data_IF_825315095576
#
_entry.id   IF_825315095576
#
_cell.length_a   1.000
_cell.length_b   1.000
_cell.length_c   1.000
_cell.angle_alpha   90.00
_cell.angle_beta   90.00
_cell.angle_gamma   90.00
#
_symmetry.space_group_name_H-M   'P 1'
#
loop_
_entity.id
_entity.type
_entity.pdbx_description
1 polymer ?
#
# COMPACT_ATOMS: atom_id res chain seq x y z
N UNK A 1 -2.29 -18.04 11.89
CA UNK A 1 -2.85 -17.57 10.85
C UNK A 1 -4.41 -17.83 11.26
N UNK A 2 -5.35 -18.47 12.01
CA UNK A 2 -6.47 -17.68 12.64
C UNK A 2 -6.66 -16.28 13.16
N UNK A 3 -5.82 -15.92 14.15
CA UNK A 3 -5.69 -13.91 14.09
C UNK A 3 -6.10 -13.16 13.39
N UNK A 4 -5.40 -13.72 12.00
CA UNK A 4 -5.56 -12.80 10.72
C UNK A 4 -6.93 -13.02 9.74
N UNK A 5 -7.20 -13.99 10.10
CA UNK A 5 -8.60 -14.67 9.23
C UNK A 5 -10.01 -13.94 10.49
N UNK A 6 -9.64 -14.15 11.83
CA UNK A 6 -10.33 -13.35 12.36
C UNK A 6 -10.44 -11.73 12.47
N UNK A 7 -9.24 -11.00 12.57
CA UNK A 7 -9.96 -10.08 11.85
C UNK A 7 -10.46 -9.50 10.92
N UNK A 8 -10.34 -10.25 9.71
CA UNK A 8 -10.72 -9.94 8.48
C UNK A 8 -12.31 -10.34 8.47
N UNK A 9 -12.87 -11.22 9.53
CA UNK A 9 -14.12 -11.68 9.94
C UNK A 9 -14.91 -11.05 10.56
N UNK A 10 -14.35 -10.57 11.68
CA UNK A 10 -14.82 -9.18 12.36
C UNK A 10 -15.47 -8.14 11.10
N UNK A 11 -14.37 -7.42 10.41
CA UNK A 11 -14.22 -6.55 9.29
C UNK A 11 -15.75 -7.12 8.55
N UNK A 12 -15.88 -7.65 8.08
CA UNK A 12 -17.35 -8.45 7.45
C UNK A 12 -18.32 -8.27 7.97
N UNK A 13 -18.12 -8.66 9.26
CA UNK A 13 -19.34 -8.73 10.65
C UNK A 13 -19.86 -6.98 11.08
N UNK A 14 -19.13 -6.60 11.15
CA UNK A 14 -19.42 -4.87 10.70
C UNK A 14 -19.80 -4.68 9.86
N UNK A 15 -19.47 -5.08 8.39
CA UNK A 15 -19.74 -4.20 7.01
C UNK A 15 -21.53 -4.83 7.04
N UNK A 16 -21.70 -5.92 7.33
CA UNK A 16 -22.78 -6.38 7.38
C UNK A 16 -23.99 -5.78 8.65
N UNK A 17 -23.56 -5.75 9.60
CA UNK A 17 -24.09 -4.89 10.99
C UNK A 17 -24.41 -3.48 10.28
N UNK A 18 -23.63 -2.76 9.84
CA UNK A 18 -23.34 -1.38 9.24
C UNK A 18 -24.27 -1.25 8.05
N UNK A 19 -24.44 -1.98 7.09
CA UNK A 19 -25.51 -1.93 6.02
C UNK A 19 -26.28 -2.28 6.22
N UNK A 20 -27.06 -2.73 7.64
CA UNK A 20 -28.35 -3.33 7.92
C UNK A 20 -28.67 -1.20 8.42
N UNK A 21 -28.14 -0.85 9.12
CA UNK A 21 -28.49 0.59 10.10
C UNK A 21 -28.49 1.52 9.03
N UNK A 22 -27.83 1.48 7.30
CA UNK A 22 -27.98 2.71 6.65
C UNK A 22 -26.52 3.23 6.91
N UNK A 23 -25.53 2.41 7.39
CA UNK A 23 -23.82 2.64 6.77
C UNK A 23 -23.20 3.28 8.25
N UNK A 24 -21.72 3.40 8.23
CA UNK A 24 -21.30 3.71 9.48
C UNK A 24 -20.20 5.33 9.43
N UNK A 25 -20.92 5.82 10.83
CA UNK A 25 -20.11 6.86 10.73
C UNK A 25 -18.73 7.44 10.61
N UNK A 26 -18.18 8.24 10.25
CA UNK A 26 -16.80 8.58 10.64
C UNK A 26 -15.73 8.39 11.78
N UNK A 27 -17.08 8.59 12.93
CA UNK A 27 -16.52 8.54 13.93
C UNK A 27 -15.71 6.76 14.30
N UNK A 28 -17.28 6.42 13.69
CA UNK A 28 -16.69 4.66 13.92
C UNK A 28 -16.16 3.92 13.16
N UNK A 29 -15.95 5.03 11.51
CA UNK A 29 -15.13 4.10 10.40
C UNK A 29 -13.46 4.31 11.29
N UNK A 30 -13.03 6.10 11.92
CA UNK A 30 -11.84 6.47 12.34
C UNK A 30 -11.55 5.16 13.56
N UNK A 31 -12.69 4.31 14.21
CA UNK A 31 -12.18 3.33 15.73
C UNK A 31 -11.64 2.70 14.58
N UNK A 32 -12.52 1.72 13.60
CA UNK A 32 -11.95 0.46 13.09
C UNK A 32 -10.98 0.64 12.24
N UNK A 33 -10.39 1.98 11.59
CA UNK A 33 -9.24 2.15 11.22
C UNK A 33 -8.30 1.86 12.21
N UNK A 34 -8.36 2.90 13.00
CA UNK A 34 -7.47 2.64 14.71
C UNK A 34 -6.95 1.15 15.02
N UNK A 35 -8.15 0.45 15.28
CA UNK A 35 -7.83 -1.02 15.76
C UNK A 35 -7.30 -1.66 14.89
N UNK A 36 -7.19 -1.83 13.37
CA UNK A 36 -6.37 -2.14 12.36
C UNK A 36 -5.01 -1.90 12.50
N UNK A 37 -4.96 -0.10 13.06
CA UNK A 37 -3.72 0.11 12.93
C UNK A 37 -2.81 -0.51 14.01
N UNK A 38 -3.60 -0.45 15.04
CA UNK A 38 -2.72 -0.86 16.89
C UNK A 38 -2.51 -2.54 15.97
N UNK A 39 -3.37 -2.85 15.32
CA UNK A 39 -3.17 -4.83 15.07
C UNK A 39 -1.64 -4.45 14.36
N UNK A 40 -1.71 -3.71 13.46
CA UNK A 40 -0.30 -3.47 12.83
C UNK A 40 0.65 -3.00 13.38
N UNK A 41 1.17 -2.23 14.17
CA UNK A 41 1.81 -1.37 14.71
C UNK A 41 1.90 -2.25 15.69
N UNK A 42 1.39 -2.65 16.81
CA UNK A 42 1.73 -3.54 17.99
C UNK A 42 2.34 -4.81 18.01
N UNK A 43 2.64 -5.44 16.71
CA UNK A 43 3.17 -6.75 16.22
C UNK A 43 4.83 -6.48 16.35
N UNK A 44 5.42 -7.42 16.66
CA UNK A 44 6.75 -7.61 17.15
C UNK A 44 7.74 -8.07 16.35
N UNK A 45 8.28 -6.78 15.26
CA UNK A 45 8.98 -7.23 14.03
C UNK A 45 8.12 -7.48 13.45
N UNK A 46 6.81 -8.14 12.87
CA UNK A 46 6.22 -9.23 12.26
C UNK A 46 6.23 -8.53 10.45
N UNK A 47 6.69 -9.01 9.85
CA UNK A 47 6.59 -8.57 8.24
C UNK A 47 8.13 -8.66 7.51
N UNK A 48 8.89 -8.77 8.59
CA UNK A 48 10.09 -9.39 7.58
C UNK A 48 11.26 -8.50 7.86
N UNK A 49 12.69 -8.60 6.79
CA UNK A 49 13.31 -8.19 6.72
C UNK A 49 13.64 -6.57 7.05
N UNK A 50 12.60 -5.88 5.77
CA UNK A 50 12.55 -4.72 5.91
C UNK A 50 12.54 -3.65 7.36
N UNK A 51 11.46 -4.40 7.84
CA UNK A 51 10.89 -3.69 9.32
C UNK A 51 12.09 -3.57 10.35
N UNK A 52 12.99 -4.75 10.34
CA UNK A 52 14.31 -4.48 11.08
C UNK A 52 15.11 -3.66 11.06
N UNK A 53 15.22 -3.47 9.11
CA UNK A 53 15.69 -2.03 9.07
C UNK A 53 15.90 -0.89 9.74
N UNK A 54 14.54 -0.96 9.69
CA UNK A 54 13.97 0.13 9.54
C UNK A 54 14.04 0.95 11.00
N UNK A 55 13.67 -0.38 11.95
CA UNK A 55 13.93 -0.30 13.37
C UNK A 55 15.64 0.04 13.97
N UNK A 56 16.02 -0.58 13.23
CA UNK A 56 17.72 -0.32 13.58
C UNK A 56 18.60 0.99 13.18
N UNK A 57 17.69 1.42 12.16
CA UNK A 57 18.32 2.52 11.46
C UNK A 57 17.60 3.71 12.25
N UNK A 58 16.27 3.61 12.64
CA UNK A 58 15.96 4.32 13.84
C UNK A 58 16.66 4.47 15.06
N UNK A 59 16.90 3.59 15.71
CA UNK A 59 17.88 3.37 16.83
C UNK A 59 18.93 4.30 16.88
N UNK A 60 20.23 4.16 15.24
CA UNK A 60 21.04 4.59 15.27
C UNK A 60 20.35 6.25 15.14
N UNK A 61 19.79 6.73 14.42
CA UNK A 61 18.95 8.14 14.74
C UNK A 61 18.96 8.24 16.31
N UNK A 62 18.45 7.23 16.98
CA UNK A 62 17.64 8.11 19.04
C UNK A 62 19.01 8.17 19.28
N UNK A 63 20.24 7.15 19.31
CA UNK A 63 21.36 7.19 20.00
C UNK A 63 22.19 8.56 19.76
N UNK A 64 22.04 8.68 18.12
CA UNK A 64 23.15 10.10 17.93
C UNK A 64 22.07 11.45 18.30
N UNK A 65 20.97 11.37 17.98
CA UNK A 65 20.24 12.71 18.53
C UNK A 65 19.99 13.18 19.96
N UNK A 66 19.89 11.95 20.58
CA UNK A 66 20.16 12.05 22.13
C UNK A 66 21.25 12.20 22.65
N UNK A 67 22.71 11.51 22.47
CA UNK A 67 23.93 11.78 22.82
C UNK A 67 24.74 12.49 22.33
N UNK A 68 24.58 12.91 21.13
CA UNK A 68 25.90 12.92 19.92
C UNK A 68 25.24 14.89 19.98
N UNK A 69 26.15 15.09 18.71
CA UNK A 69 25.88 16.90 18.40
C UNK A 69 25.24 16.31 17.28
N UNK A 70 24.04 17.52 16.76
CA UNK A 70 23.22 17.12 15.56
C UNK A 70 24.04 16.61 14.41
N UNK A 71 25.52 17.13 14.07
CA UNK A 71 26.19 17.11 12.90
C UNK A 71 26.70 15.78 12.56
N UNK A 72 26.12 14.43 13.35
CA UNK A 72 26.26 13.14 13.02
C UNK A 72 25.11 12.72 12.75
N UNK A 73 24.19 13.51 12.45
CA UNK A 73 23.03 12.62 11.72
C UNK A 73 23.21 12.43 10.29
N UNK A 74 24.30 13.02 9.53
CA UNK A 74 24.34 12.50 8.57
C UNK A 74 25.12 11.63 8.49
N UNK A 75 25.49 11.14 9.27
CA UNK A 75 26.44 9.76 9.64
C UNK A 75 25.52 8.45 9.54
N UNK A 76 24.43 9.01 10.22
CA UNK A 76 23.30 7.77 10.39
C UNK A 76 22.95 6.90 9.18
N UNK A 77 22.86 5.66 8.77
CA UNK A 77 22.97 4.63 8.09
C UNK A 77 21.20 5.21 6.98
N UNK A 78 20.13 5.42 7.75
CA UNK A 78 19.22 6.08 7.29
C UNK A 78 19.79 6.89 5.84
N UNK A 79 20.23 8.29 6.38
CA UNK A 79 20.92 9.41 5.54
C UNK A 79 21.66 8.63 4.16
N UNK A 80 22.63 7.60 4.73
CA UNK A 80 23.74 7.23 3.69
C UNK A 80 22.80 6.58 2.61
N UNK A 81 22.09 5.29 2.76
CA UNK A 81 21.13 4.93 2.54
C UNK A 81 20.73 5.20 1.50
N UNK A 82 19.44 5.93 1.79
CA UNK A 82 18.61 6.35 1.18
C UNK A 82 18.61 8.28 1.46
N UNK A 83 19.48 8.85 0.28
CA UNK A 83 19.76 10.26 0.61
C UNK A 83 19.00 10.89 -0.48
N UNK A 84 18.04 10.56 -1.03
CA UNK A 84 17.07 11.18 -1.87
C UNK A 84 15.68 11.07 -1.22
N UNK A 85 16.09 10.30 -0.05
CA UNK A 85 14.35 10.28 0.96
C UNK A 85 14.63 10.64 2.27
N UNK A 86 14.94 12.31 2.05
CA UNK A 86 15.56 13.09 3.73
C UNK A 86 13.83 13.22 4.18
N UNK A 87 13.20 13.42 3.76
CA UNK A 87 11.95 13.79 4.67
C UNK A 87 11.77 12.47 5.35
N UNK A 88 12.04 11.29 4.92
CA UNK A 88 11.81 10.33 5.67
C UNK A 88 12.91 10.03 6.99
N UNK A 89 14.11 10.47 6.85
CA UNK A 89 15.37 10.18 7.46
C UNK A 89 15.25 11.67 8.45
N UNK A 90 14.45 12.90 8.25
CA UNK A 90 14.28 13.68 9.57
C UNK A 90 12.64 13.18 10.20
N UNK A 91 11.87 12.52 9.75
CA UNK A 91 10.76 12.27 10.57
C UNK A 91 11.11 11.14 11.38
N UNK A 92 12.11 10.43 11.26
CA UNK A 92 12.49 9.98 12.35
C UNK A 92 14.07 10.30 13.64
N UNK A 93 14.28 11.21 13.34
CA UNK A 93 14.74 12.26 14.03
C UNK A 93 13.57 13.26 14.36
N UNK A 94 12.82 13.77 14.06
CA UNK A 94 11.35 14.08 14.77
C UNK A 94 10.91 13.38 15.70
N UNK A 95 10.45 11.63 15.49
CA UNK A 95 9.96 11.10 16.22
C UNK A 95 11.51 10.66 17.89
N UNK A 96 12.62 10.36 17.15
CA UNK A 96 12.88 10.19 18.34
C UNK A 96 13.51 11.16 19.75
N UNK A 97 12.76 12.48 19.18
CA UNK A 97 12.44 13.19 20.49
C UNK A 97 11.69 12.70 21.51
N UNK A 98 10.57 12.14 21.00
CA UNK A 98 9.30 11.51 21.47
C UNK A 98 9.67 10.39 22.25
N UNK A 99 10.53 9.15 21.33
CA UNK A 99 10.79 8.10 22.50
C UNK A 99 12.49 7.52 21.47
N UNK A 100 12.95 6.49 22.27
CA UNK A 100 13.88 6.12 21.76
C UNK A 100 13.45 4.81 21.45
N UNK A 101 12.76 4.45 21.66
CA UNK A 101 12.50 2.70 21.72
C UNK A 101 11.50 2.53 20.03
N UNK A 102 12.55 1.78 19.45
CA UNK A 102 12.07 1.02 17.80
C UNK A 102 10.28 0.58 17.83
N UNK A 103 10.32 0.25 18.65
CA UNK A 103 8.66 -0.54 18.71
C UNK A 103 7.98 0.84 19.12
N UNK A 104 7.80 1.38 19.71
CA UNK A 104 6.83 2.52 19.60
C UNK A 104 7.04 3.52 18.20
N UNK A 105 8.63 3.64 17.80
CA UNK A 105 8.64 4.44 16.23
C UNK A 105 7.40 3.31 15.49
N UNK A 106 7.87 2.31 15.59
CA UNK A 106 7.00 1.62 14.29
C UNK A 106 5.48 2.10 14.69
N UNK A 107 5.23 1.93 15.72
CA UNK A 107 3.71 1.96 16.46
C UNK A 107 3.23 3.19 15.89
N UNK A 108 3.89 4.65 16.14
CA UNK A 108 3.35 5.76 15.62
C UNK A 108 3.47 6.27 13.78
N UNK A 109 4.92 5.56 13.75
CA UNK A 109 4.80 5.27 11.95
C UNK A 109 3.47 4.72 11.36
N UNK A 110 3.12 3.46 11.64
CA UNK A 110 1.77 2.77 11.68
C UNK A 110 0.53 3.60 11.57
N UNK A 111 0.62 4.37 12.89
CA UNK A 111 -1.12 5.59 12.95
C UNK A 111 -0.55 5.89 12.53
N UNK A 112 0.67 6.97 11.97
CA UNK A 112 0.56 7.76 10.61
C UNK A 112 0.29 7.01 9.54
N UNK A 113 -0.06 6.33 9.20
CA UNK A 113 0.19 5.50 7.56
C UNK A 113 -1.33 5.51 7.61
N UNK A 114 -2.25 4.92 8.76
CA UNK A 114 -3.34 4.54 8.39
C UNK A 114 -3.87 5.43 9.14
N UNK A 115 -4.17 7.00 9.74
CA UNK A 115 -4.38 8.31 9.70
C UNK A 115 -4.78 8.81 8.38
N UNK A 116 -3.65 8.43 7.53
CA UNK A 116 -3.81 9.09 5.83
C UNK A 116 -4.47 7.82 5.09
N UNK A 117 -4.46 6.95 5.07
CA UNK A 117 -5.05 5.90 4.70
C UNK A 117 -6.73 6.15 5.16
N UNK A 118 -7.47 6.12 6.01
CA UNK A 118 -8.64 6.74 6.54
C UNK A 118 -8.98 8.12 5.79
N UNK A 119 -8.34 8.99 5.88
CA UNK A 119 -8.26 10.50 5.26
C UNK A 119 -8.83 9.94 3.65
N UNK A 120 -8.03 9.05 2.96
CA UNK A 120 -8.49 8.69 1.85
C UNK A 120 -9.43 8.09 1.64
N UNK A 121 -9.46 7.14 1.87
CA UNK A 121 -10.76 6.45 1.83
C UNK A 121 -11.87 6.71 2.01
N UNK A 122 -12.15 7.53 3.27
CA UNK A 122 -13.09 8.70 3.17
C UNK A 122 -13.54 9.60 2.08
N UNK A 123 -12.03 9.99 1.49
CA UNK A 123 -12.60 11.03 0.77
C UNK A 123 -12.96 10.56 -1.10
N UNK A 124 -12.65 9.11 -1.18
CA UNK A 124 -12.72 8.63 -2.93
C UNK A 124 -13.72 7.37 -2.42
N UNK A 125 -14.07 7.12 -1.25
CA UNK A 125 -15.27 5.79 -1.28
C UNK A 125 -16.21 6.13 -1.08
N UNK A 126 -17.06 5.97 -1.45
CA UNK A 126 -18.96 5.72 -0.50
C UNK A 126 -19.41 4.45 0.02
N UNK A 127 -18.80 4.03 0.12
CA UNK A 127 -18.94 2.71 0.95
C UNK A 127 -17.52 2.56 1.95
N UNK A 128 -17.12 3.02 3.09
CA UNK A 128 -15.84 3.33 3.03
C UNK A 128 -15.42 1.94 3.91
N UNK A 129 -16.36 1.32 4.56
CA UNK A 129 -16.13 -0.29 5.26
C UNK A 129 -15.66 -1.21 4.18
N UNK A 130 -16.46 -1.19 2.78
CA UNK A 130 -16.48 -2.44 1.77
C UNK A 130 -15.14 -1.70 1.09
N UNK A 131 -14.48 -0.21 1.09
CA UNK A 131 -13.82 0.14 0.44
C UNK A 131 -12.03 -0.42 1.70
N UNK A 132 -12.01 -0.76 2.80
CA UNK A 132 -11.45 -1.04 3.36
C UNK A 132 -10.90 -2.45 3.57
N UNK A 133 -11.99 -3.45 3.26
CA UNK A 133 -12.10 -4.66 3.05
C UNK A 133 -11.42 -4.77 1.54
N UNK A 134 -11.68 -4.42 0.82
CA UNK A 134 -11.01 -4.33 -0.40
C UNK A 134 -9.78 -3.77 -0.45
N UNK A 135 -9.46 -2.72 0.29
CA UNK A 135 -7.82 -2.60 0.76
C UNK A 135 -7.17 -4.05 1.41
N UNK A 136 -7.97 -3.99 2.55
CA UNK A 136 -7.20 -5.21 3.22
C UNK A 136 -6.96 -6.31 2.23
N UNK A 137 -7.93 -6.72 1.40
CA UNK A 137 -7.55 -8.06 0.09
C UNK A 137 -6.22 -7.50 -0.17
N UNK A 138 -5.81 -6.44 -0.77
CA UNK A 138 -4.97 -6.01 -2.02
C UNK A 138 -3.91 -5.38 -1.15
N UNK A 139 -4.15 -4.78 0.08
CA UNK A 139 -2.53 -4.41 0.06
C UNK A 139 -2.56 -4.09 1.81
N UNK A 140 -2.87 -4.75 2.63
CA UNK A 140 -3.23 -4.89 4.16
C UNK A 140 -1.84 -5.39 4.76
N UNK A 141 -1.01 -6.56 4.12
CA UNK A 141 0.11 -7.50 4.83
C UNK A 141 1.33 -6.41 4.77
N UNK A 142 1.32 -5.92 3.66
CA UNK A 142 2.49 -4.72 3.05
C UNK A 142 2.30 -3.39 3.95
N UNK A 143 1.28 -3.43 4.93
CA UNK A 143 1.43 -2.46 5.79
C UNK A 143 2.71 -2.97 7.14
N UNK A 144 3.05 -4.01 7.07
CA UNK A 144 3.62 -4.97 7.87
C UNK A 144 5.53 -4.53 7.67
N UNK A 145 5.67 -5.03 5.95
CA UNK A 145 6.29 -4.44 5.85
C UNK A 145 7.46 -3.36 5.18
N UNK A 146 6.55 -2.95 4.27
CA UNK A 146 7.32 -1.71 3.25
C UNK A 146 6.99 -0.30 4.01
N UNK A 147 6.99 -0.17 5.52
CA UNK A 147 6.15 1.40 6.25
C UNK A 147 6.57 2.45 5.13
N UNK A 148 8.18 2.61 4.65
CA UNK A 148 8.26 3.57 4.26
C UNK A 148 7.14 4.01 3.02
N UNK A 149 7.74 3.02 1.91
CA UNK A 149 6.96 3.24 0.92
C UNK A 149 5.15 3.04 1.34
N UNK A 150 4.55 2.72 1.58
CA UNK A 150 3.35 2.62 2.77
C UNK A 150 2.88 4.18 3.28
N UNK A 151 4.01 4.80 3.67
CA UNK A 151 4.04 6.11 3.99
C UNK A 151 3.83 7.25 3.03
N UNK A 152 4.92 7.01 1.83
CA UNK A 152 5.01 7.53 0.52
C UNK A 152 3.56 7.23 0.05
N UNK A 153 3.13 6.23 -0.61
CA UNK A 153 1.66 6.23 -0.54
C UNK A 153 0.89 6.62 -0.03
N UNK A 154 0.97 6.37 1.21
CA UNK A 154 -0.38 7.00 1.73
C UNK A 154 -0.91 8.20 1.52
N UNK A 155 0.11 9.30 1.44
CA UNK A 155 0.96 10.84 1.44
C UNK A 155 -0.01 11.19 -0.23
N UNK A 156 1.02 10.15 -0.68
CA UNK A 156 0.28 10.69 -2.33
C UNK A 156 -1.07 10.28 -2.92
N UNK A 157 -1.88 9.40 -1.63
CA UNK A 157 -2.87 9.40 -2.02
C UNK A 157 -3.82 10.57 -2.05
N UNK A 158 -3.59 11.27 -0.78
CA UNK A 158 -4.20 12.62 -0.71
C UNK A 158 -4.08 13.54 -1.47
N UNK A 159 -3.16 13.68 -2.46
CA UNK A 159 -3.01 14.09 -4.21
C UNK A 159 -4.15 14.17 -4.72
N UNK A 160 -4.41 13.28 -5.13
CA UNK A 160 -5.24 12.28 -6.38
C UNK A 160 -6.77 13.47 -6.16
N UNK A 161 -7.27 14.23 -5.46
CA UNK A 161 -8.39 15.35 -5.19
C UNK A 161 -7.74 16.61 -6.13
N UNK A 162 -6.76 16.68 -5.93
CA UNK A 162 -6.39 17.86 -6.77
C UNK A 162 -6.02 17.95 -8.19
N UNK A 163 -5.84 16.52 -8.95
CA UNK A 163 -5.99 15.95 -10.36
C UNK A 163 -7.57 16.22 -11.07
N UNK A 164 -8.34 16.23 -9.94
CA UNK A 164 -10.16 16.14 -10.77
C UNK A 164 -10.57 17.93 -10.30
N UNK A 165 -9.75 18.19 -8.98
CA UNK A 165 -9.63 19.98 -8.78
C UNK A 165 -8.12 20.89 -9.58
N UNK A 166 -7.94 20.36 -10.64
CA UNK A 166 -6.95 20.83 -11.54
C UNK A 166 -5.94 21.74 -10.63
N UNK A 167 -5.66 21.65 -9.44
CA UNK A 167 -4.94 22.19 -8.81
C UNK A 167 -3.66 21.99 -8.35
N UNK A 168 -2.79 22.04 -9.54
CA UNK A 168 -1.44 21.92 -10.10
C UNK A 168 -0.18 21.64 -9.14
N UNK A 169 -0.23 23.15 -8.10
CA UNK A 169 0.89 23.16 -7.41
C UNK A 169 0.55 22.21 -6.23
N UNK A 170 -0.62 22.55 -5.61
CA UNK A 170 -1.24 21.12 -4.46
C UNK A 170 -0.93 20.13 -4.79
N UNK A 171 -1.14 19.81 -6.29
CA UNK A 171 -0.43 18.18 -6.75
C UNK A 171 0.84 18.12 -6.20
N UNK A 172 1.65 18.88 -6.96
CA UNK A 172 2.79 18.82 -7.00
C UNK A 172 3.48 18.73 -5.61
N UNK A 173 2.95 19.88 -4.57
CA UNK A 173 3.49 19.40 -3.34
C UNK A 173 3.18 18.07 -2.57
N UNK A 174 2.24 17.85 -2.79
CA UNK A 174 1.84 16.49 -2.33
C UNK A 174 2.55 15.44 -2.45
N UNK A 175 3.00 15.13 -3.80
CA UNK A 175 4.12 14.33 -4.65
C UNK A 175 5.27 14.47 -4.14
N UNK A 176 5.74 15.87 -4.12
CA UNK A 176 7.34 15.82 -3.31
C UNK A 176 7.09 15.61 -2.15
N UNK A 177 6.38 16.06 -1.23
CA UNK A 177 6.14 15.17 0.48
C UNK A 177 6.20 14.30 0.12
N UNK A 178 5.67 13.28 -0.41
CA UNK A 178 5.33 11.54 -0.53
C UNK A 178 6.99 11.44 -1.28
N UNK A 179 7.62 11.88 -2.35
CA UNK A 179 8.51 11.66 -3.00
C UNK A 179 10.03 11.57 -2.04
N UNK A 180 9.61 12.51 -0.86
CA UNK A 180 10.38 12.63 0.22
C UNK A 180 10.47 11.28 1.06
N UNK A 181 9.67 10.59 1.17
CA UNK A 181 9.43 9.94 2.09
C UNK A 181 9.79 8.51 1.71
N UNK A 182 9.54 8.55 0.12
CA UNK A 182 9.97 7.21 -0.70
C UNK A 182 9.97 7.63 -2.60
N UNK A 183 11.09 7.60 -2.69
CA UNK A 183 11.63 8.29 -4.24
C UNK A 183 10.38 7.61 -5.36
N UNK A 184 10.05 5.99 -5.32
CA UNK A 184 8.95 5.75 -6.01
C UNK A 184 7.45 6.78 -6.38
N UNK A 185 7.14 7.10 -5.56
CA UNK A 185 6.21 8.31 -5.49
C UNK A 185 5.90 9.35 -6.75
N UNK A 186 6.91 9.23 -7.16
CA UNK A 186 6.88 10.00 -8.86
C UNK A 186 6.46 9.28 -9.51
N UNK A 187 6.38 8.33 -9.51
CA UNK A 187 5.44 7.25 -10.66
C UNK A 187 4.33 7.84 -10.56
N UNK A 188 3.27 8.51 -9.66
CA UNK A 188 1.88 8.88 -9.78
C UNK A 188 1.90 10.39 -10.36
N UNK A 189 2.87 10.86 -10.50
CA UNK A 189 3.42 12.39 -10.91
C UNK A 189 2.53 12.68 -12.22
N UNK A 190 2.86 11.95 -13.38
CA UNK A 190 2.20 11.64 -14.80
C UNK A 190 0.73 12.19 -14.86
N UNK A 191 -0.13 11.41 -14.03
CA UNK A 191 -1.95 11.06 -14.07
C UNK A 191 -2.06 12.55 -14.10
N UNK A 192 -1.46 14.09 -13.53
CA UNK A 192 -2.22 14.86 -13.38
C UNK A 192 -2.06 15.51 -14.89
N UNK A 193 -1.97 14.97 -16.01
CA UNK A 193 -1.30 15.35 -17.36
C UNK A 193 -2.83 14.51 -18.34
N UNK A 194 -3.06 13.73 -17.64
CA UNK A 194 -4.50 12.93 -18.02
C UNK A 194 -5.78 13.30 -17.82
N UNK A 195 -6.14 13.85 -18.77
CA UNK A 195 -7.62 14.72 -18.88
C UNK A 195 -8.58 13.51 -18.09
N UNK A 196 -9.22 14.47 -17.23
CA UNK A 196 -10.73 13.79 -15.65
C UNK A 196 -11.81 13.83 -16.58
N UNK A 197 -11.59 12.70 -18.21
CA UNK A 197 -12.78 12.58 -18.81
C UNK A 197 -12.99 10.76 -19.03
N UNK A 198 -13.80 10.34 -19.56
CA UNK A 198 -14.31 8.62 -19.80
C UNK A 198 -13.70 8.45 -20.76
N UNK A 199 -12.80 7.36 -20.93
CA UNK A 199 -12.04 7.11 -22.51
C UNK A 199 -12.88 6.05 -22.84
N UNK A 200 -12.51 6.16 -23.99
CA UNK A 200 -13.34 4.62 -24.58
C UNK A 200 -12.55 3.09 -24.44
N UNK A 201 -13.94 2.05 -24.21
CA UNK A 201 -13.26 1.06 -23.71
C UNK A 201 -12.15 0.69 -24.77
N UNK A 202 -12.24 0.91 -26.54
CA UNK A 202 -11.86 0.41 -27.17
C UNK A 202 -9.83 1.25 -27.00
N UNK A 203 -9.93 2.32 -26.58
CA UNK A 203 -8.91 3.18 -26.14
C UNK A 203 -8.16 2.33 -25.16
N UNK A 204 -9.17 2.33 -23.96
CA UNK A 204 -8.12 1.66 -23.31
C UNK A 204 -7.58 0.59 -23.28
N UNK A 205 -8.23 -0.20 -23.57
CA UNK A 205 -7.53 -1.68 -24.57
C UNK A 205 -6.36 -1.83 -25.33
N UNK A 206 -6.47 -0.75 -26.64
CA UNK A 206 -5.34 -0.16 -26.66
C UNK A 206 -3.92 0.21 -25.86
N UNK A 207 -4.63 1.37 -25.17
CA UNK A 207 -3.45 1.86 -23.73
C UNK A 207 -3.07 0.43 -23.60
N UNK A 208 -3.70 -0.59 -22.85
CA UNK A 208 -3.26 -1.56 -21.72
C UNK A 208 -2.30 -2.79 -23.01
N UNK A 209 -2.91 -2.61 -24.05
CA UNK A 209 -2.05 -3.89 -24.98
C UNK A 209 -0.62 -3.02 -25.11
N UNK A 210 -0.55 -1.65 -25.87
CA UNK A 210 0.98 -0.99 -25.86
C UNK A 210 1.77 -1.23 -24.29
N UNK A 211 1.11 -0.87 -23.58
CA UNK A 211 1.66 -1.37 -22.19
C UNK A 211 2.50 -2.55 -21.79
N UNK A 212 1.64 -3.36 -22.09
CA UNK A 212 2.29 -4.76 -22.58
C UNK A 212 3.13 -5.15 -23.56
N UNK A 213 2.92 -4.63 -24.52
CA UNK A 213 4.18 -4.83 -25.38
C UNK A 213 5.14 -4.27 -25.13
N UNK A 214 5.48 -3.08 -24.19
CA UNK A 214 6.24 -2.02 -24.15
C UNK A 214 6.94 -3.45 -22.95
N UNK A 215 5.79 -3.85 -21.92
CA UNK A 215 6.58 -4.27 -20.62
C UNK A 215 7.51 -5.57 -20.88
N UNK A 216 6.92 -6.64 -22.23
CA UNK A 216 7.30 -7.71 -22.96
C UNK A 216 8.86 -6.94 -23.52
N UNK A 217 8.75 -6.01 -24.14
CA UNK A 217 10.40 -5.58 -24.40
C UNK A 217 11.56 -5.06 -23.77
N UNK A 218 10.65 -5.22 -22.26
CA UNK A 218 11.70 -4.72 -21.42
C UNK A 218 12.00 -3.21 -21.16
N UNK A 219 10.83 -2.16 -21.71
CA UNK A 219 11.00 -0.76 -21.36
C UNK A 219 11.27 -0.46 -20.01
N UNK A 220 11.16 -1.34 -18.98
CA UNK A 220 10.80 -1.21 -17.50
C UNK A 220 12.30 -0.96 -17.20
N UNK A 221 13.28 -2.06 -17.62
CA UNK A 221 14.90 -1.85 -17.53
C UNK A 221 15.58 -0.31 -17.81
N UNK A 222 15.35 -0.04 -19.09
CA UNK A 222 15.23 1.41 -19.43
C UNK A 222 15.44 2.69 -18.55
N UNK A 223 13.47 2.36 -18.10
CA UNK A 223 12.98 3.11 -17.08
C UNK A 223 13.98 3.15 -15.61
N UNK A 224 14.13 2.16 -15.14
CA UNK A 224 14.95 2.27 -13.99
C UNK A 224 16.49 2.36 -13.93
N UNK A 225 17.03 2.28 -15.52
CA UNK A 225 18.42 2.55 -15.51
C UNK A 225 18.69 4.46 -15.28
N UNK A 226 17.63 5.07 -16.40
CA UNK A 226 17.41 6.48 -16.54
C UNK A 226 16.93 7.17 -15.11
N UNK A 227 16.25 6.36 -14.23
CA UNK A 227 15.63 7.25 -13.03
C UNK A 227 16.95 7.00 -12.05
N UNK A 228 17.65 5.76 -12.05
CA UNK A 228 19.25 5.44 -11.31
C UNK A 228 20.16 6.92 -11.64
N UNK A 229 20.15 6.86 -12.97
CA UNK A 229 21.35 7.94 -13.26
C UNK A 229 20.61 9.11 -12.48
N UNK A 230 19.87 9.39 -12.72
CA UNK A 230 18.90 10.66 -12.15
C UNK A 230 19.15 11.42 -10.82
N UNK A 231 18.93 9.94 -10.09
CA UNK A 231 18.69 10.33 -8.57
C UNK A 231 19.83 9.47 -7.34
N UNK A 232 21.28 9.06 -8.54
CA UNK A 232 22.23 8.63 -7.93
C UNK A 232 22.10 7.42 -7.22
N UNK A 233 21.50 6.78 -7.38
CA UNK A 233 20.94 5.83 -6.25
C UNK A 233 21.91 4.00 -6.90
N UNK A 234 22.92 3.75 -6.17
CA UNK A 234 23.62 2.31 -6.16
C UNK A 234 22.97 1.14 -6.59
N UNK A 235 21.53 1.02 -6.04
CA UNK A 235 20.30 0.10 -6.06
C UNK A 235 20.08 -0.24 -7.32
N UNK A 236 20.19 0.94 -7.96
CA UNK A 236 19.59 0.22 -9.80
C UNK A 236 19.94 -1.22 -10.00
N UNK A 237 21.26 -1.82 -9.67
CA UNK A 237 21.96 -2.77 -10.13
C UNK A 237 21.53 -4.40 -10.05
N UNK A 238 20.55 -4.05 -8.15
CA UNK A 238 20.37 -4.94 -7.61
C UNK A 238 18.87 -5.09 -8.07
N UNK A 239 17.77 -4.11 -9.09
CA UNK A 239 16.74 -4.10 -9.37
C UNK A 239 16.47 -4.09 -10.95
N UNK A 240 17.61 -3.83 -11.40
CA UNK A 240 17.57 -4.25 -12.79
C UNK A 240 18.52 -5.56 -13.61
N UNK A 241 19.04 -5.82 -12.12
CA UNK A 241 20.14 -7.12 -12.29
C UNK A 241 19.51 -8.59 -12.75
N UNK A 242 18.15 -8.39 -12.04
CA UNK A 242 17.26 -9.59 -12.37
C UNK A 242 16.50 -9.16 -13.90
N UNK A 243 17.19 -9.82 -14.77
CA UNK A 243 16.27 -10.18 -16.57
C UNK A 243 15.06 -11.70 -16.12
N UNK A 244 14.69 -10.78 -15.09
CA UNK A 244 13.33 -11.79 -14.73
C UNK A 244 12.31 -11.58 -15.89
N UNK A 245 12.36 -13.41 -16.10
CA UNK A 245 11.45 -13.47 -16.80
C UNK A 245 10.06 -12.77 -16.73
N UNK A 246 9.40 -12.82 -17.61
CA UNK A 246 7.58 -12.70 -17.73
C UNK A 246 7.19 -12.99 -16.51
N UNK A 247 6.86 -12.38 -15.50
CA UNK A 247 6.02 -12.60 -14.08
C UNK A 247 4.41 -12.63 -14.82
N UNK A 248 3.88 -13.47 -15.04
CA UNK A 248 2.59 -14.17 -15.25
C UNK A 248 1.22 -13.91 -14.30
N UNK A 249 1.99 -13.49 -13.27
CA UNK A 249 1.18 -13.06 -11.86
C UNK A 249 1.20 -11.61 -11.95
N UNK A 250 1.43 -10.72 -12.75
CA UNK A 250 0.92 -9.24 -12.76
C UNK A 250 -0.15 -9.36 -14.02
N UNK A 251 0.35 -9.98 -15.33
CA UNK A 251 -0.48 -10.39 -16.16
C UNK A 251 -1.99 -10.84 -15.86
N UNK A 252 -2.01 -11.77 -15.19
CA UNK A 252 -3.20 -12.13 -14.67
C UNK A 252 -3.82 -11.38 -13.65
N UNK A 253 -3.17 -10.42 -13.04
CA UNK A 253 -3.83 -9.56 -11.57
C UNK A 253 -4.47 -8.49 -12.60
N UNK A 254 -3.36 -7.72 -13.39
CA UNK A 254 -3.98 -6.71 -14.30
C UNK A 254 -5.15 -7.08 -15.16
N UNK A 255 -4.96 -8.37 -16.09
CA UNK A 255 -6.07 -8.55 -16.89
C UNK A 255 -7.42 -8.80 -15.95
N UNK A 256 -7.47 -9.05 -14.70
CA UNK A 256 -8.44 -9.74 -13.75
C UNK A 256 -9.41 -8.19 -13.60
N UNK A 257 -7.93 -7.70 -13.33
CA UNK A 257 -8.47 -6.23 -12.40
C UNK A 257 -9.50 -5.05 -13.82
N UNK A 258 -8.39 -4.76 -14.91
CA UNK A 258 -8.92 -5.03 -16.30
C UNK A 258 -10.06 -4.83 -16.44
N UNK A 259 -10.64 -6.35 -16.40
CA UNK A 259 -11.83 -6.94 -16.59
C UNK A 259 -12.99 -6.68 -15.83
N UNK A 260 -12.87 -6.59 -14.48
CA UNK A 260 -13.86 -6.30 -13.74
C UNK A 260 -14.48 -4.68 -13.73
N UNK A 261 -13.52 -3.86 -13.69
CA UNK A 261 -13.73 -2.13 -14.21
C UNK A 261 -13.89 -2.40 -15.29
N UNK A 262 -13.91 -2.64 -16.54
CA UNK A 262 -14.78 -2.67 -17.91
C UNK A 262 -15.94 -3.05 -18.08
N UNK A 263 -15.93 -4.22 -17.64
CA UNK A 263 -18.01 -4.77 -17.23
C UNK A 263 -18.51 -4.14 -16.81
N UNK A 264 -17.96 -3.02 -15.67
CA UNK A 264 -19.19 -2.36 -15.15
C UNK A 264 -18.67 -0.52 -15.60
N UNK A 265 -17.98 -0.31 -16.39
CA UNK A 265 -17.16 0.83 -16.93
C UNK A 265 -18.71 1.69 -17.55
N UNK A 266 -20.12 1.35 -17.61
CA UNK A 266 -21.52 2.18 -18.00
C UNK A 266 -22.12 2.74 -16.44
N UNK A 267 -21.56 1.78 -15.49
CA UNK A 267 -22.25 1.63 -14.17
C UNK A 267 -21.85 2.98 -13.25
N UNK A 268 -20.68 3.57 -13.73
CA UNK A 268 -19.90 4.37 -13.26
C UNK A 268 -20.27 5.66 -13.58
N UNK A 269 -20.53 7.05 -13.12
CA UNK A 269 -21.38 8.27 -13.08
C UNK A 269 -20.09 8.85 -14.11
N UNK A 270 -20.31 9.55 -14.74
CA UNK A 270 -19.83 10.80 -15.95
C UNK A 270 -19.00 12.07 -14.85
N UNK A 271 -19.16 11.77 -13.74
CA UNK A 271 -18.08 12.99 -12.84
C UNK A 271 -16.63 13.18 -13.01
N UNK A 272 -16.03 14.20 -12.92
CA UNK A 272 -14.63 14.31 -13.21
C UNK A 272 -14.13 13.53 -11.96
N UNK A 273 -14.39 13.42 -10.64
CA UNK A 273 -14.01 12.63 -9.64
C UNK A 273 -14.08 11.37 -9.80
N UNK A 274 -15.41 10.70 -10.46
CA UNK A 274 -14.92 8.98 -10.92
C UNK A 274 -14.40 9.12 -11.83
N UNK A 275 -14.46 9.67 -12.70
CA UNK A 275 -13.78 9.26 -14.33
C UNK A 275 -11.80 9.22 -13.71
N UNK A 276 -11.54 9.83 -12.61
CA UNK A 276 -10.26 10.26 -12.58
C UNK A 276 -9.72 9.14 -11.59
N UNK A 277 -10.78 8.59 -10.62
CA UNK A 277 -10.58 7.22 -10.14
C UNK A 277 -10.93 6.11 -10.96
N UNK A 278 -11.37 5.77 -11.73
CA UNK A 278 -11.79 5.07 -12.37
C UNK A 278 -9.96 5.20 -13.85
N UNK A 279 -9.73 6.13 -14.51
CA UNK A 279 -8.36 6.36 -14.50
C UNK A 279 -7.32 5.81 -13.87
N UNK A 280 -7.29 6.15 -12.97
CA UNK A 280 -6.34 5.90 -11.52
C UNK A 280 -6.40 4.52 -11.28
N UNK A 281 -7.77 3.78 -11.70
CA UNK A 281 -7.67 2.10 -11.19
C UNK A 281 -7.01 1.27 -12.85
N UNK A 282 -7.49 1.81 -14.33
CA UNK A 282 -6.81 1.72 -14.87
C UNK A 282 -5.15 1.67 -15.37
N UNK A 283 -4.57 2.85 -14.45
CA UNK A 283 -3.53 2.91 -14.65
C UNK A 283 -3.17 1.69 -13.45
N UNK A 284 -3.36 1.40 -12.49
CA UNK A 284 -3.13 0.00 -11.56
C UNK A 284 -2.65 -0.76 -12.57
N UNK A 285 -3.74 -1.74 -13.49
CA UNK A 285 -3.29 -2.38 -14.62
C UNK A 285 -2.11 -1.96 -15.58
N UNK A 286 -1.89 -0.56 -16.13
CA UNK A 286 -1.13 -0.34 -17.49
C UNK A 286 0.66 -0.24 -16.54
N UNK A 287 0.43 -0.48 -15.37
CA UNK A 287 1.89 0.24 -14.63
C UNK A 287 1.85 -1.76 -14.58
N UNK A 288 1.10 -2.64 -14.04
CA UNK A 288 1.59 -3.98 -13.99
C UNK A 288 1.89 -4.16 -15.29
N UNK A 289 1.31 -4.41 -16.31
CA UNK A 289 2.08 -4.68 -17.51
C UNK A 289 2.89 -4.23 -17.79
N UNK A 290 3.27 -3.26 -18.21
CA UNK A 290 4.46 -1.99 -18.21
C UNK A 290 5.90 -3.00 -17.45
N UNK A 291 5.58 -3.30 -16.13
CA UNK A 291 6.54 -3.45 -15.38
C UNK A 291 6.41 -5.07 -15.72
N UNK A 292 5.96 -5.93 -16.59
CA UNK A 292 5.82 -7.41 -16.34
C UNK A 292 7.06 -8.07 -15.91
N UNK A 293 8.43 -7.28 -16.34
CA UNK A 293 9.30 -8.36 -16.22
C UNK A 293 10.20 -8.16 -15.31
N UNK A 294 9.77 -6.73 -14.60
CA UNK A 294 10.62 -6.42 -13.10
C UNK A 294 9.72 -7.22 -12.30
N UNK A 295 11.01 -7.55 -11.19
CA UNK A 295 10.99 -7.88 -9.68
C UNK A 295 10.04 -7.33 -8.61
N UNK A 296 10.10 -5.73 -8.77
CA UNK A 296 9.67 -4.80 -7.87
C UNK A 296 8.77 -4.28 -8.84
N UNK A 297 8.53 -4.44 -9.95
CA UNK A 297 7.55 -3.29 -10.76
C UNK A 297 6.08 -3.00 -10.54
N UNK A 298 5.47 -4.25 -9.68
CA UNK A 298 4.70 -4.45 -8.79
C UNK A 298 3.80 -3.69 -7.63
N UNK A 299 5.14 -3.27 -7.01
CA UNK A 299 5.30 -1.69 -6.53
C UNK A 299 4.69 -0.99 -6.58
N UNK A 300 5.44 -0.84 -7.48
CA UNK A 300 4.82 0.95 -8.57
C UNK A 300 3.85 1.26 -8.80
N UNK A 301 2.66 -0.03 -8.64
CA UNK A 301 1.09 -0.24 -9.08
C UNK A 301 0.66 0.02 -8.18
N UNK A 302 1.05 -0.04 -6.41
CA UNK A 302 0.46 0.39 -5.21
C UNK A 302 0.04 1.67 -5.08
N UNK A 303 0.66 2.85 -5.75
CA UNK A 303 1.00 3.81 -5.47
C UNK A 303 -0.72 4.43 -6.27
N UNK A 304 -1.69 3.78 -7.38
CA UNK A 304 -2.60 3.60 -7.87
C UNK A 304 -3.44 3.01 -7.50
N UNK A 305 -3.65 2.35 -6.40
CA UNK A 305 -4.33 1.12 -5.83
C UNK A 305 -5.35 1.44 -5.23
N UNK A 306 -5.26 2.64 -4.98
CA UNK A 306 -6.79 3.79 -4.00
C UNK A 306 -7.58 4.07 -5.45
N UNK A 307 -7.37 3.92 -6.86
CA UNK A 307 -7.84 3.80 -7.93
C UNK A 307 -8.94 2.69 -8.17
N UNK A 308 -8.37 1.28 -7.51
CA UNK A 308 -8.81 0.07 -7.40
C UNK A 308 -9.89 0.12 -6.60
N UNK A 309 -9.66 0.35 -5.28
CA UNK A 309 -9.89 0.34 -4.07
C UNK A 309 -11.44 1.05 -3.96
N UNK A 310 -11.28 2.59 -4.39
CA UNK A 310 -12.15 3.23 -4.57
C UNK A 310 -13.49 2.90 -5.57
N UNK A 311 -12.85 2.69 -6.57
CA UNK A 311 -13.79 2.66 -7.46
C UNK A 311 -14.36 1.13 -7.90
N UNK A 312 -14.11 -0.33 -7.15
CA UNK A 312 -14.65 -1.13 -6.83
C UNK A 312 -15.67 -0.99 -5.82
N UNK A 313 -15.43 -0.47 -4.71
CA UNK A 313 -16.29 0.03 -3.87
C UNK A 313 -17.53 0.46 -4.56
N UNK A 314 -17.65 1.48 -5.06
CA UNK A 314 -18.37 2.54 -5.68
C UNK A 314 -19.02 2.36 -6.34
N UNK A 315 -18.88 0.77 -7.38
CA UNK A 315 -19.47 0.43 -8.32
C UNK A 315 -20.06 -0.56 -7.82
N UNK A 316 -20.25 -1.01 -6.31
CA UNK A 316 -21.11 -1.76 -5.71
C UNK A 316 -22.09 -1.19 -5.15
N UNK A 317 -21.84 0.57 -4.27
CA UNK A 317 -22.97 1.54 -3.96
C UNK A 317 -23.56 1.99 -5.75
N UNK A 318 -23.33 1.77 -6.75
CA UNK A 318 -23.67 2.08 -7.71
C UNK A 318 -24.76 1.39 -8.28
N UNK A 319 -24.58 -0.26 -8.33
CA UNK A 319 -25.25 -1.51 -9.04
C UNK A 319 -26.66 -1.14 -7.74
N UNK A 320 -26.13 -0.94 -6.07
CA UNK A 320 -27.23 -0.74 -5.66
C UNK A 320 -28.33 0.20 -6.10
N UNK A 321 -27.94 1.06 -6.33
CA UNK A 321 -28.60 2.18 -6.70
C UNK A 321 -29.57 1.93 -7.81
N UNK A 322 -29.29 1.42 -8.99
CA UNK A 322 -29.61 1.16 -10.40
C UNK A 322 -31.06 -0.31 -10.15
N UNK A 323 -30.80 -0.49 -9.33
CA UNK A 323 -31.16 -1.87 -9.08
C UNK A 323 -30.77 -3.66 -10.42
N UNK A 324 -29.87 -2.93 -10.94
CA UNK A 324 -28.78 -3.74 -11.69
C UNK A 324 -28.09 -4.93 -10.93
N UNK A 325 -28.52 -6.58 -10.59
CA UNK A 325 -27.89 -7.14 -10.36
C UNK A 325 -26.78 -7.55 -11.07
N UNK A 326 -25.48 -8.42 -10.14
CA UNK A 326 -24.55 -8.55 -11.13
C UNK A 326 -24.44 -10.02 -12.14
N UNK A 327 -24.51 -9.40 -13.36
CA UNK A 327 -24.64 -10.12 -14.55
C UNK A 327 -23.46 -10.89 -14.93
N UNK A 328 -22.49 -11.52 -13.99
CA UNK A 328 -21.87 -12.63 -14.71
C UNK A 328 -22.77 -13.05 -15.54
N UNK A 329 -22.30 -14.24 -16.79
CA UNK A 329 -22.69 -14.76 -17.09
C UNK A 329 -23.26 -16.50 -16.77
N UNK A 330 -23.00 -16.82 -15.07
CA UNK A 330 -23.04 -17.03 -14.72
C UNK A 330 -24.64 -16.99 -13.63
N UNK A 331 -25.56 -17.97 -13.68
CA UNK A 331 -27.20 -18.31 -13.02
C UNK A 331 -27.20 -18.08 -11.97
N UNK A 332 -26.14 -17.05 -11.23
CA UNK A 332 -26.21 -17.14 -9.38
C UNK A 332 -26.49 -15.64 -9.14
N UNK A 333 -27.12 -15.93 -7.67
CA UNK A 333 -27.35 -15.01 -7.04
C UNK A 333 -26.78 -14.02 -6.07
N UNK A 334 -25.50 -13.79 -6.50
CA UNK A 334 -24.67 -13.26 -5.60
C UNK A 334 -24.59 -11.54 -6.20
N UNK A 335 -24.97 -10.86 -5.06
CA UNK A 335 -24.59 -9.85 -5.07
C UNK A 335 -23.30 -8.97 -5.54
N UNK A 336 -23.13 -7.71 -6.00
CA UNK A 336 -21.91 -7.30 -6.40
C UNK A 336 -21.09 -6.92 -5.20
N UNK A 337 -21.59 -6.55 -3.81
CA UNK A 337 -20.89 -6.72 -2.09
C UNK A 337 -20.72 -7.97 -2.05
N UNK A 338 -21.08 -9.09 -2.32
CA UNK A 338 -20.68 -10.58 -1.50
C UNK A 338 -19.57 -10.91 -2.65
N UNK A 339 -19.29 -10.51 -4.28
CA UNK A 339 -18.52 -11.18 -4.77
C UNK A 339 -17.12 -10.00 -4.57
N UNK A 340 -17.29 -8.43 -4.20
CA UNK A 340 -15.69 -8.01 -3.74
C UNK A 340 -15.45 -8.62 -2.79
N UNK A 341 -16.21 -8.79 -1.39
CA UNK A 341 -16.04 -9.58 0.03
C UNK A 341 -14.77 -10.62 -0.30
N UNK A 342 -15.87 -12.05 -1.36
CA UNK A 342 -15.18 -13.08 -1.65
C UNK A 342 -13.98 -12.65 -2.16
N UNK A 343 -13.59 -11.77 -3.34
CA UNK A 343 -12.21 -11.56 -3.96
C UNK A 343 -11.50 -11.11 -2.84
N UNK A 344 -11.93 -10.27 -2.28
CA UNK A 344 -11.22 -9.60 -0.87
C UNK A 344 -10.64 -10.27 -0.10
N UNK A 345 -11.28 -11.40 0.36
CA UNK A 345 -11.33 -12.36 0.99
C UNK A 345 -9.87 -13.36 0.53
N UNK A 346 -10.26 -14.18 -0.45
CA UNK A 346 -9.41 -14.76 -1.77
C UNK A 346 -8.03 -14.13 -1.68
N UNK A 347 -7.61 -12.83 -2.44
CA UNK A 347 -6.62 -12.45 -2.34
C UNK A 347 -5.64 -12.15 -0.90
N UNK A 348 -6.44 -11.42 0.55
CA UNK A 348 -5.93 -11.95 1.60
C UNK A 348 -5.25 -13.00 2.08
N UNK A 349 -6.32 -13.95 1.71
CA UNK A 349 -5.53 -15.17 2.61
C UNK A 349 -4.74 -15.84 0.94
N UNK A 350 -4.75 -15.63 0.26
CA UNK A 350 -3.59 -15.73 -0.66
C UNK A 350 -2.07 -15.30 -0.13
N UNK A 351 -2.36 -14.15 0.38
CA UNK A 351 -0.97 -13.66 0.77
C UNK A 351 -0.73 -13.83 2.16
N UNK A 352 -1.29 -14.11 2.87
CA UNK A 352 -1.43 -14.68 4.31
C UNK A 352 -1.33 -16.24 4.07
N UNK A 353 -1.36 -16.92 3.17
CA UNK A 353 -0.90 -17.92 3.16
C UNK A 353 0.73 -18.10 2.48
N UNK A 354 1.16 -17.04 1.78
CA UNK A 354 2.44 -16.92 1.32
C UNK A 354 3.59 -16.36 2.12
N UNK A 355 2.98 -15.37 2.99
CA UNK A 355 3.96 -15.30 4.21
C UNK A 355 3.64 -15.77 5.58
N UNK A 356 2.56 -16.27 5.90
CA UNK A 356 2.45 -16.98 6.97
C UNK A 356 3.10 -18.52 7.27
N UNK A 357 2.10 -18.91 8.06
CA UNK A 357 3.11 -20.41 8.49
C UNK A 357 3.34 -21.41 7.85
N UNK A 358 2.70 -21.56 6.29
CA UNK A 358 3.06 -22.15 5.07
C UNK A 358 4.22 -21.91 4.02
N UNK A 359 4.88 -20.34 3.94
CA UNK A 359 5.26 -20.04 3.23
C UNK A 359 6.61 -19.29 4.04
N UNK A 360 6.80 -17.52 4.02
CA UNK A 360 7.82 -17.20 4.17
C UNK A 360 8.37 -16.80 5.83
N UNK A 361 7.35 -17.29 6.11
CA UNK A 361 6.70 -17.34 7.99
C UNK A 361 7.13 -16.15 8.43
N UNK A 362 6.86 -14.81 7.99
CA UNK A 362 7.12 -13.68 8.39
C UNK A 362 6.19 -12.43 9.17
N UNK A 363 5.01 -13.57 8.91
CA UNK A 363 3.58 -12.76 9.65
C UNK A 363 3.09 -13.84 10.69
N UNK A 364 4.00 -15.33 11.24
CA UNK A 364 3.76 -16.22 11.94
C UNK A 364 5.09 -16.57 12.67
N UNK A 365 4.76 -16.85 13.95
CA UNK A 365 3.29 -16.58 15.09
C UNK A 365 2.80 -15.40 15.17
N UNK A 366 1.76 -14.58 15.26
CA UNK A 366 1.49 -12.92 15.48
C UNK A 366 2.04 -13.41 17.41
N UNK A 367 2.52 -12.12 17.41
CA UNK A 367 2.97 -11.34 18.25
C UNK A 367 3.49 -10.28 18.70
N UNK A 368 3.11 -9.29 19.68
CA UNK A 368 3.25 -8.73 20.11
C UNK A 368 4.09 -7.91 21.56
N UNK A 369 4.82 -6.56 20.94
CA UNK A 369 6.15 -6.18 22.08
C UNK A 369 5.71 -5.91 23.40
N UNK A 370 4.65 -6.32 23.82
CA UNK A 370 3.54 -6.00 24.92
C UNK A 370 4.16 -7.46 25.65
N UNK A 371 4.05 -8.28 25.18
CA UNK A 371 4.31 -9.48 25.75
C UNK A 371 5.77 -9.62 26.46
N UNK A 372 5.30 -9.50 27.50
CA UNK A 372 6.88 -9.34 29.11
C UNK A 372 7.99 -9.76 28.41
N UNK A 373 8.47 -8.90 27.47
CA UNK A 373 9.96 -9.43 26.95
C UNK A 373 10.00 -11.13 26.52
N UNK A 374 9.79 -11.58 26.34
CA UNK A 374 9.97 -13.10 26.05
C UNK A 374 9.62 -12.96 24.24
N UNK A 375 10.83 -12.47 23.55
CA UNK A 375 10.64 -12.56 22.07
C UNK A 375 10.53 -13.96 22.17
N UNK A 376 9.79 -15.20 21.25
CA UNK A 376 9.93 -16.23 20.79
C UNK A 376 10.78 -15.90 18.79
N UNK A 377 12.20 -16.44 19.51
CA UNK A 377 12.33 -16.37 18.16
C UNK A 377 11.77 -17.00 16.62
N UNK A 378 11.81 -16.09 15.69
CA UNK A 378 11.05 -16.27 14.36
C UNK A 378 12.57 -16.67 13.59
N UNK A 379 11.88 -17.45 12.09
CA UNK A 379 12.69 -17.51 11.24
C UNK A 379 13.34 -16.21 10.61
N UNK A 380 13.01 -14.42 10.49
CA UNK A 380 13.71 -13.91 10.07
C UNK A 380 14.22 -13.34 11.20
N UNK A 381 14.13 -13.58 12.55
CA UNK A 381 14.95 -13.24 13.70
C UNK A 381 16.34 -14.65 13.39
N UNK A 382 16.16 -15.36 13.56
CA UNK A 382 17.41 -16.36 13.10
C UNK A 382 18.04 -16.19 11.59
N UNK A 383 17.80 -15.80 10.95
CA UNK A 383 18.58 -15.17 9.36
C UNK A 383 19.24 -14.21 9.19
N UNK A 384 18.40 -13.39 10.26
CA UNK A 384 19.40 -11.90 10.32
C UNK A 384 20.13 -11.52 11.62
N UNK A 385 20.12 -12.50 12.09
CA UNK A 385 21.29 -12.86 13.85
C UNK A 385 20.97 -11.59 14.76
N UNK A 386 20.09 -11.01 14.50
CA UNK A 386 19.45 -9.73 15.57
C UNK A 386 19.68 -10.80 17.08
N UNK A 387 20.46 -9.47 17.98
CA UNK A 387 21.06 -9.61 19.17
C UNK A 387 19.80 -9.85 19.74
N UNK A 388 19.54 -10.73 20.32
CA UNK A 388 18.11 -10.89 21.25
C UNK A 388 18.08 -10.05 22.84
N UNK A 389 19.33 -10.13 23.06
CA UNK A 389 19.20 -9.29 24.54
C UNK A 389 19.35 -7.65 24.08
N UNK A 390 20.19 -7.35 23.33
CA UNK A 390 19.86 -6.04 23.02
C UNK A 390 18.58 -5.29 22.49
N UNK A 391 17.94 -6.28 21.89
CA UNK A 391 16.58 -6.15 21.64
C UNK A 391 15.71 -6.18 22.80
N UNK A 392 15.60 -6.87 23.76
CA UNK A 392 15.12 -6.94 25.13
C UNK A 392 15.24 -5.61 25.77
N UNK A 393 17.16 -5.21 25.87
CA UNK A 393 16.97 -4.17 26.79
C UNK A 393 16.42 -3.15 26.44
N UNK A 394 16.14 -2.85 25.02
CA UNK A 394 15.52 -1.35 24.25
C UNK A 394 14.19 -1.26 24.50
N UNK A 395 13.34 -2.54 24.75
CA UNK A 395 12.13 -2.57 25.32
C UNK A 395 11.45 -1.76 26.59
N UNK A 396 12.76 -1.78 27.28
CA UNK A 396 12.73 -1.48 28.60
C UNK A 396 13.59 0.12 28.63
N UNK A 397 13.80 0.57 28.27
CA UNK A 397 14.50 1.90 28.16
C UNK A 397 13.47 2.93 27.60
#
# INVERSE_FOLDING_TARGET
>A
MFLYIFVFTILIGIYLLTARIGGCSDKWFFAIVMCVALFVGLSDMLGGYDRYIYAEFFDQVADVSMTVSPDYLHECGIFRQWPGEKGFGWLNVLISFLTSNRYIFILILTVIIYVLLYISIRQYAKNNILALIVFMGIMFFFTFTYLRQMLGISIAWLGIRYIYDRSFWKFVLIILIAFSMHNSALVLFPIYFIPPKRYTINSVLVILSVCLFLGILGVSSFLYDSYGDAFDTERIDILTGSDGGIRFGYFVEAAFFAYIILQNYEVVPDTKKDNVLLNVSLLFCAILLLFIRSENGGRLSWYYAIGVVATLSNIAVYRSQTGQGFTMRMNTFMSYHAFLILLSFFLYFRILRGWGEGGYQILYPYKTFLTNGHRVPDRTFDEYEYDYKYDRDKLYR
#
